data_IF_589397119676
#
_entry.id   IF_589397119676
#
_cell.length_a   1.000
_cell.length_b   1.000
_cell.length_c   1.000
_cell.angle_alpha   90.00
_cell.angle_beta   90.00
_cell.angle_gamma   90.00
#
_symmetry.space_group_name_H-M   'P 1'
#
loop_
_entity.id
_entity.type
_entity.pdbx_description
1 polymer ?
#
# COMPACT_ATOMS: atom_id res chain seq x y z
N UNK A 1 -40.53 12.86 3.30
CA UNK A 1 -39.46 11.89 3.72
C UNK A 1 -38.15 12.80 2.90
N UNK A 2 -37.58 12.74 1.66
CA UNK A 2 -36.50 13.01 1.13
C UNK A 2 -35.99 14.77 1.89
N UNK A 3 -37.51 15.60 1.83
CA UNK A 3 -37.11 17.15 2.02
C UNK A 3 -36.71 17.28 3.29
N UNK A 4 -37.16 16.18 4.13
CA UNK A 4 -36.25 16.68 5.79
C UNK A 4 -34.82 15.87 5.73
N UNK A 5 -34.45 14.92 4.81
CA UNK A 5 -33.21 14.55 4.84
C UNK A 5 -32.03 15.95 4.46
N UNK A 6 -33.14 16.31 3.12
CA UNK A 6 -32.04 17.46 2.65
C UNK A 6 -31.95 18.64 3.61
N UNK A 7 -32.85 18.69 4.87
CA UNK A 7 -33.03 20.22 5.82
C UNK A 7 -31.70 19.81 6.38
N UNK A 8 -31.66 18.72 7.28
CA UNK A 8 -30.58 17.95 7.83
C UNK A 8 -29.91 18.25 7.48
N UNK A 9 -29.28 17.74 6.24
CA UNK A 9 -27.78 17.98 5.18
C UNK A 9 -27.74 19.16 5.24
N UNK A 10 -28.48 20.36 5.30
CA UNK A 10 -28.31 21.79 4.75
C UNK A 10 -27.83 22.68 6.34
N UNK A 11 -28.65 22.47 7.08
CA UNK A 11 -28.47 22.55 8.74
C UNK A 11 -26.84 22.39 9.34
N UNK A 12 -26.71 20.86 8.92
CA UNK A 12 -25.32 20.20 8.93
C UNK A 12 -23.76 21.29 8.46
N UNK A 13 -24.29 21.70 7.43
CA UNK A 13 -23.32 23.03 6.56
C UNK A 13 -22.71 23.97 7.73
N UNK A 14 -24.00 24.31 8.70
CA UNK A 14 -23.92 25.53 9.21
C UNK A 14 -23.16 25.28 10.58
N UNK A 15 -22.94 24.17 11.06
CA UNK A 15 -22.46 23.86 12.42
C UNK A 15 -21.19 23.90 12.04
N UNK A 16 -20.44 23.47 10.90
CA UNK A 16 -19.20 23.13 10.84
C UNK A 16 -18.18 24.49 10.74
N UNK A 17 -18.69 25.65 10.64
CA UNK A 17 -18.18 27.10 10.50
C UNK A 17 -17.96 27.84 11.61
N UNK A 18 -18.50 27.10 13.23
CA UNK A 18 -18.16 27.28 14.20
C UNK A 18 -16.73 27.14 15.00
N UNK A 19 -15.52 26.15 14.70
CA UNK A 19 -14.32 25.97 14.66
C UNK A 19 -13.52 26.88 14.48
N UNK A 20 -13.63 28.07 14.29
CA UNK A 20 -12.30 28.43 13.74
C UNK A 20 -11.45 29.20 15.74
N UNK A 21 -10.39 28.20 15.93
CA UNK A 21 -9.66 28.42 17.11
C UNK A 21 -9.13 29.29 16.57
N UNK A 22 -9.29 30.47 17.31
CA UNK A 22 -8.17 32.02 17.51
C UNK A 22 -6.34 31.57 16.93
N UNK A 23 -6.21 31.53 16.30
CA UNK A 23 -4.53 31.41 15.79
C UNK A 23 -3.69 32.34 16.76
N UNK A 24 -3.11 31.56 18.24
CA UNK A 24 -1.58 32.30 18.51
C UNK A 24 -0.83 32.69 17.17
N UNK A 25 -0.26 34.05 17.62
CA UNK A 25 0.79 34.29 17.16
C UNK A 25 1.59 33.35 16.31
N UNK A 26 2.12 33.44 15.31
CA UNK A 26 2.57 32.62 14.34
C UNK A 26 4.50 32.20 14.57
N UNK A 27 4.79 31.32 15.18
CA UNK A 27 6.05 30.78 15.68
C UNK A 27 6.24 30.90 13.82
N UNK A 28 7.68 31.58 14.06
CA UNK A 28 8.31 31.58 12.86
C UNK A 28 8.51 30.32 12.05
N UNK A 29 7.55 30.63 11.41
CA UNK A 29 7.58 29.27 9.94
C UNK A 29 9.06 29.18 9.65
N UNK A 30 9.88 27.81 9.61
CA UNK A 30 10.98 27.78 9.36
C UNK A 30 11.32 26.17 8.65
N UNK A 31 11.84 25.78 8.02
CA UNK A 31 11.80 24.29 7.30
C UNK A 31 12.67 23.99 7.95
N UNK A 32 12.24 22.46 8.84
CA UNK A 32 12.99 21.65 9.54
C UNK A 32 13.60 20.25 8.76
N UNK A 33 14.74 19.77 9.31
CA UNK A 33 15.33 18.50 8.96
C UNK A 33 14.20 17.67 9.87
N UNK A 34 13.39 16.88 9.24
CA UNK A 34 12.64 15.68 10.40
C UNK A 34 12.75 14.77 9.90
N UNK A 35 13.02 13.86 10.20
CA UNK A 35 13.05 12.33 10.02
C UNK A 35 11.42 11.44 10.51
N UNK A 36 10.76 10.91 10.09
CA UNK A 36 9.70 10.57 10.11
C UNK A 36 9.62 9.01 9.99
N UNK A 37 8.49 7.91 10.70
CA UNK A 37 7.85 6.96 10.68
C UNK A 37 6.44 7.10 10.22
N UNK A 38 5.98 6.60 8.90
CA UNK A 38 5.06 6.57 8.82
C UNK A 38 4.12 5.03 8.12
N UNK A 39 2.78 4.95 8.82
CA UNK A 39 2.21 3.73 8.61
C UNK A 39 1.19 4.29 7.83
N UNK A 40 0.83 3.43 6.31
CA UNK A 40 -0.12 4.10 5.19
C UNK A 40 -1.03 2.78 4.84
N UNK A 41 -2.26 2.95 4.37
CA UNK A 41 -3.08 2.00 3.43
C UNK A 41 -2.96 2.35 1.85
N UNK A 42 -2.74 1.83 0.96
CA UNK A 42 -3.51 1.48 -0.39
C UNK A 42 -4.45 0.64 -0.96
N UNK A 43 -5.42 1.16 -2.00
CA UNK A 43 -5.87 0.36 -2.84
C UNK A 43 -5.13 0.59 -4.24
N UNK A 44 -4.79 -0.76 -4.82
CA UNK A 44 -3.81 -0.34 -5.87
C UNK A 44 -4.65 -1.72 -7.03
N UNK A 45 -4.88 -1.23 -8.45
CA UNK A 45 -5.21 -1.89 -9.57
C UNK A 45 -3.71 -2.80 -10.21
N UNK A 46 -3.88 -3.60 -10.56
CA UNK A 46 -3.40 -4.43 -11.45
C UNK A 46 -3.63 -3.70 -12.92
N UNK A 47 -1.96 -3.71 -13.87
CA UNK A 47 -1.86 -3.74 -15.29
C UNK A 47 -0.80 -4.85 -15.59
N UNK A 48 -0.41 -4.32 -17.00
CA UNK A 48 0.36 -5.38 -18.00
C UNK A 48 -0.34 -6.94 -17.05
N UNK A 49 1.04 -7.59 -16.94
CA UNK A 49 0.68 -9.14 -16.78
C UNK A 49 0.41 -9.43 -15.63
N UNK A 50 0.56 -8.41 -14.12
CA UNK A 50 0.11 -8.74 -13.39
C UNK A 50 -1.81 -8.78 -13.56
N UNK A 51 -1.98 -7.90 -13.84
CA UNK A 51 -3.43 -7.94 -14.91
C UNK A 51 -4.39 -9.24 -14.93
N UNK A 52 -3.67 -10.27 -15.63
CA UNK A 52 -4.06 -11.02 -16.31
C UNK A 52 -3.85 -12.55 -15.29
N UNK A 53 -3.19 -12.20 -13.81
CA UNK A 53 -3.11 -13.27 -13.45
C UNK A 53 -4.25 -12.45 -11.60
N UNK A 54 -4.03 -11.51 -11.48
CA UNK A 54 -4.37 -10.63 -10.47
C UNK A 54 -5.72 -10.04 -10.43
N UNK A 55 -6.93 -9.70 -9.98
CA UNK A 55 -7.40 -8.60 -9.40
C UNK A 55 -7.05 -7.72 -8.77
N UNK A 56 -7.97 -6.31 -8.81
CA UNK A 56 -7.31 -5.23 -7.46
C UNK A 56 -6.77 -5.66 -6.46
N UNK A 57 -5.85 -5.09 -5.07
CA UNK A 57 -5.18 -5.15 -4.23
C UNK A 57 -4.94 -4.35 -3.21
N UNK A 58 -5.52 -5.21 -1.81
CA UNK A 58 -4.73 -3.86 -0.61
C UNK A 58 -3.65 -4.01 -0.53
N UNK A 59 -3.18 -2.96 0.26
CA UNK A 59 -1.84 -2.66 0.85
C UNK A 59 -1.67 -1.76 1.48
N UNK A 60 -0.57 -2.07 2.60
CA UNK A 60 -0.56 -1.79 3.67
C UNK A 60 1.20 -1.51 3.58
N UNK A 61 2.10 -0.33 4.23
CA UNK A 61 3.24 0.00 3.63
C UNK A 61 3.69 0.94 5.30
N UNK A 62 4.52 0.38 6.21
CA UNK A 62 5.36 0.80 6.62
C UNK A 62 6.72 1.77 6.05
N UNK A 63 6.89 3.15 6.46
CA UNK A 63 7.78 4.14 5.80
C UNK A 63 8.82 4.75 6.70
N UNK A 64 10.14 4.90 6.41
CA UNK A 64 11.15 5.46 7.53
C UNK A 64 11.58 6.69 6.36
N UNK A 65 11.34 7.74 6.87
CA UNK A 65 11.31 8.99 5.84
C UNK A 65 12.44 10.05 6.23
N UNK A 66 13.19 11.17 5.53
CA UNK A 66 14.13 11.86 6.06
C UNK A 66 13.57 13.53 5.45
N UNK A 67 12.73 14.70 5.63
CA UNK A 67 13.07 15.38 5.07
C UNK A 67 14.29 16.16 5.37
N UNK A 68 14.62 17.07 4.78
CA UNK A 68 15.71 18.56 4.60
C UNK A 68 15.00 19.64 4.69
N UNK A 69 15.28 20.35 5.48
CA UNK A 69 15.90 21.71 5.37
C UNK A 69 15.58 22.44 4.11
N UNK A 70 16.03 21.72 2.95
CA UNK A 70 16.04 21.95 1.34
C UNK A 70 14.95 21.82 0.82
N UNK A 71 14.02 20.71 1.51
CA UNK A 71 12.86 20.00 0.79
C UNK A 71 13.08 18.51 0.19
N UNK A 72 14.60 18.15 0.09
CA UNK A 72 14.70 16.52 -0.21
C UNK A 72 14.28 15.75 0.72
N UNK A 73 13.76 15.04 -0.01
CA UNK A 73 12.78 13.38 0.40
C UNK A 73 13.65 12.49 0.25
N UNK A 74 13.93 11.70 1.01
CA UNK A 74 15.04 10.41 0.92
C UNK A 74 14.49 9.50 2.14
N UNK A 75 14.82 7.89 1.95
CA UNK A 75 14.20 7.12 3.00
C UNK A 75 14.18 5.26 2.24
N UNK A 76 13.45 4.76 2.99
CA UNK A 76 13.57 2.96 2.88
C UNK A 76 11.68 2.52 3.00
N UNK A 77 11.20 2.32 2.52
CA UNK A 77 9.76 2.39 2.35
C UNK A 77 9.79 0.31 2.29
N UNK A 78 8.71 -0.90 3.21
CA UNK A 78 8.01 -2.14 3.00
C UNK A 78 6.95 -2.29 2.91
N UNK A 79 6.29 -2.64 1.96
CA UNK A 79 4.83 -2.88 1.73
C UNK A 79 4.49 -4.37 1.72
N UNK A 80 2.92 -4.45 2.32
CA UNK A 80 3.04 -6.28 2.34
C UNK A 80 0.99 -6.04 1.42
N UNK A 81 1.31 -6.30 0.34
CA UNK A 81 0.23 -6.30 -0.74
C UNK A 81 -0.94 -8.08 -0.69
N UNK A 82 -2.41 -7.70 -0.20
CA UNK A 82 -3.36 -8.98 0.12
C UNK A 82 -4.68 -9.24 -0.77
N UNK A 83 -5.03 -9.99 -1.02
CA UNK A 83 -6.82 -10.04 -1.68
C UNK A 83 -7.05 -9.79 -2.87
N UNK A 84 -6.33 -9.45 -4.00
CA UNK A 84 -5.97 -9.76 -5.06
C UNK A 84 -6.87 -10.64 -5.98
N UNK A 85 -7.74 -10.83 -6.62
CA UNK A 85 -8.64 -11.89 -7.26
C UNK A 85 -8.01 -12.83 -7.80
N UNK A 86 -7.66 -13.87 -7.78
CA UNK A 86 -6.66 -14.93 -8.80
C UNK A 86 -7.66 -15.01 -10.36
N UNK A 87 -7.29 -14.65 -11.35
CA UNK A 87 -7.89 -14.80 -12.83
C UNK A 87 -7.75 -16.20 -13.05
N UNK A 88 -6.95 -17.02 -12.89
CA UNK A 88 -6.46 -18.00 -13.50
C UNK A 88 -7.45 -19.27 -12.37
N UNK A 89 -8.17 -19.47 -12.35
CA UNK A 89 -9.51 -20.24 -11.55
C UNK A 89 -8.64 -21.76 -11.99
N UNK A 90 -7.87 -21.82 -13.10
CA UNK A 90 -8.06 -23.03 -12.85
C UNK A 90 -6.49 -24.04 -12.65
N UNK A 91 -5.55 -22.99 -11.84
CA UNK A 91 -4.26 -23.56 -11.34
C UNK A 91 -4.77 -24.68 -10.62
N UNK A 92 -5.95 -24.83 -9.59
CA UNK A 92 -5.86 -26.50 -9.21
C UNK A 92 -6.74 -27.44 -9.78
N UNK A 93 -6.94 -26.97 -11.02
CA UNK A 93 -8.15 -28.04 -11.87
C UNK A 93 -7.77 -29.46 -11.64
N UNK A 94 -6.19 -29.65 -11.82
CA UNK A 94 -6.25 -31.38 -11.04
C UNK A 94 -6.24 -31.90 -9.97
N UNK A 95 -6.76 -31.07 -9.04
CA UNK A 95 -7.24 -31.02 -7.62
C UNK A 95 -8.60 -31.17 -7.10
N UNK A 96 -9.24 -30.24 -8.12
CA UNK A 96 -10.57 -29.81 -7.62
C UNK A 96 -11.72 -29.97 -8.55
N UNK A 97 -13.12 -30.43 -7.98
CA UNK A 97 -14.14 -30.44 -8.91
C UNK A 97 -14.60 -29.69 -9.56
N UNK A 98 -15.64 -29.73 -10.74
CA UNK A 98 -16.27 -28.67 -11.36
C UNK A 98 -16.55 -27.68 -10.58
N UNK A 99 -17.22 -27.93 -9.44
CA UNK A 99 -17.12 -26.98 -8.24
C UNK A 99 -16.25 -25.69 -7.33
N UNK A 100 -15.04 -26.41 -7.99
CA UNK A 100 -13.91 -25.74 -7.21
C UNK A 100 -13.66 -26.32 -5.28
N UNK A 101 -14.00 -27.37 -5.40
CA UNK A 101 -14.15 -28.27 -3.91
C UNK A 101 -12.94 -28.84 -4.44
N UNK A 102 -12.06 -29.11 -3.01
CA UNK A 102 -11.08 -30.57 -2.85
C UNK A 102 -11.53 -31.25 -1.77
N UNK A 103 -11.40 -32.68 -1.62
CA UNK A 103 -11.64 -33.32 -0.66
C UNK A 103 -10.36 -33.17 0.52
N UNK A 104 -10.96 -33.23 1.61
CA UNK A 104 -10.11 -33.18 3.05
C UNK A 104 -9.67 -34.65 3.14
N UNK A 105 -8.90 -34.26 4.74
CA UNK A 105 -8.52 -35.59 4.69
C UNK A 105 -9.00 -36.61 5.56
N UNK A 106 -10.65 -36.03 5.75
CA UNK A 106 -11.79 -36.30 6.23
C UNK A 106 -12.50 -37.18 5.11
N UNK A 107 -12.50 -37.07 3.78
CA UNK A 107 -13.23 -37.19 2.52
C UNK A 107 -14.32 -36.35 2.45
N UNK A 108 -14.42 -35.19 3.33
CA UNK A 108 -15.34 -33.70 2.80
C UNK A 108 -15.17 -33.18 1.69
N UNK A 109 -16.07 -32.66 0.73
CA UNK A 109 -15.82 -31.35 0.31
C UNK A 109 -15.57 -29.84 1.01
N UNK A 110 -13.87 -29.19 0.70
CA UNK A 110 -13.95 -28.02 1.56
C UNK A 110 -13.72 -27.17 0.31
N UNK A 111 -13.98 -25.73 0.46
CA UNK A 111 -14.36 -24.95 -0.85
C UNK A 111 -12.25 -23.78 -0.97
N UNK A 112 -11.66 -23.84 -1.63
CA UNK A 112 -10.41 -22.84 -1.84
C UNK A 112 -10.57 -22.06 -2.12
N UNK A 113 -10.16 -21.01 -1.47
CA UNK A 113 -9.68 -19.54 -1.44
C UNK A 113 -8.83 -19.24 -1.96
N UNK A 114 -8.60 -18.75 -3.32
CA UNK A 114 -7.00 -17.93 -3.76
C UNK A 114 -7.17 -16.43 -4.08
N UNK A 115 -6.42 -16.00 -3.62
CA UNK A 115 -6.02 -14.62 -3.34
C UNK A 115 -4.32 -14.35 -3.78
N UNK A 116 -4.22 -12.59 -4.36
CA UNK A 116 -2.69 -12.71 -4.23
C UNK A 116 -2.33 -11.80 -2.85
N UNK A 117 -0.90 -12.63 -2.38
CA UNK A 117 0.03 -12.37 -1.65
C UNK A 117 1.17 -11.83 -2.36
N UNK A 118 1.96 -10.43 -1.62
CA UNK A 118 3.01 -10.02 -1.62
C UNK A 118 3.49 -9.27 -0.89
N UNK A 119 4.94 -9.04 -0.93
CA UNK A 119 5.95 -7.85 -0.47
C UNK A 119 6.33 -7.19 -1.12
N UNK A 120 7.12 -6.00 -0.72
CA UNK A 120 7.87 -5.00 -1.71
C UNK A 120 8.72 -4.31 -0.76
N UNK A 121 10.18 -3.98 -0.98
CA UNK A 121 10.71 -2.71 0.05
C UNK A 121 11.37 -2.26 -1.55
N UNK A 122 11.36 -0.58 -0.69
CA UNK A 122 12.06 0.04 -1.99
C UNK A 122 12.96 0.55 -1.46
N UNK A 123 14.29 1.94 -1.61
CA UNK A 123 14.43 2.94 -1.49
C UNK A 123 14.55 3.84 -2.48
N UNK A 124 14.22 4.86 -1.28
CA UNK A 124 13.38 6.27 -2.72
C UNK A 124 14.07 7.39 -2.23
N UNK A 125 13.97 8.25 -2.97
CA UNK A 125 14.43 9.67 -3.08
C UNK A 125 13.40 11.02 -3.98
N UNK A 126 13.74 11.64 -3.57
CA UNK A 126 12.98 13.02 -4.23
C UNK A 126 12.40 14.47 -3.55
N UNK A 127 11.15 14.94 -3.54
CA UNK A 127 11.26 16.47 -3.49
C UNK A 127 10.00 16.74 -2.94
N UNK A 128 9.75 17.52 -1.74
CA UNK A 128 8.56 18.19 -1.73
C UNK A 128 8.56 19.63 -1.72
N UNK A 129 7.44 20.37 -2.10
CA UNK A 129 7.29 21.35 -3.46
C UNK A 129 6.17 22.18 -2.06
N UNK A 130 6.85 22.92 -2.01
CA UNK A 130 6.35 24.18 -0.71
C UNK A 130 4.82 25.19 -1.30
N UNK A 131 4.18 24.57 -2.48
CA UNK A 131 3.10 25.32 -3.07
C UNK A 131 1.75 24.50 -2.55
N UNK A 132 0.56 25.62 -2.05
CA UNK A 132 -0.68 25.69 -1.42
C UNK A 132 -0.26 24.44 -0.13
N UNK A 133 0.38 25.12 0.64
CA UNK A 133 0.46 24.67 2.32
C UNK A 133 0.57 25.54 2.96
N UNK A 134 0.18 25.44 3.80
CA UNK A 134 -0.50 26.11 5.57
C UNK A 134 0.37 26.42 6.11
N UNK A 135 2.05 25.59 5.99
CA UNK A 135 3.44 25.56 6.54
C UNK A 135 4.59 25.26 5.52
N UNK A 136 5.74 25.67 5.77
CA UNK A 136 6.95 25.74 5.32
C UNK A 136 6.93 24.16 5.17
N UNK A 137 6.45 22.82 5.78
CA UNK A 137 6.88 22.09 5.67
C UNK A 137 6.14 21.01 5.39
N UNK A 138 5.24 21.52 4.70
CA UNK A 138 4.10 20.52 4.06
C UNK A 138 3.71 21.01 2.57
N UNK A 139 3.09 20.43 1.58
CA UNK A 139 2.93 20.85 0.01
C UNK A 139 2.90 18.86 -0.70
N UNK A 140 3.32 19.58 -2.27
CA UNK A 140 3.05 18.67 -2.79
C UNK A 140 4.64 17.55 -2.41
N UNK A 141 4.08 16.22 -2.66
CA UNK A 141 5.76 15.77 -2.32
C UNK A 141 6.10 14.46 -3.84
N UNK A 142 6.95 14.91 -4.28
CA UNK A 142 7.05 13.44 -5.73
C UNK A 142 8.00 12.33 -5.59
N UNK A 143 8.21 11.22 -5.10
CA UNK A 143 9.77 10.94 -5.22
C UNK A 143 9.82 9.41 -6.03
N UNK A 144 10.84 8.81 -6.37
CA UNK A 144 11.00 7.66 -7.09
C UNK A 144 12.07 6.41 -6.37
N UNK A 145 11.64 5.78 -6.54
CA UNK A 145 12.86 4.83 -6.11
C UNK A 145 12.99 3.27 -6.90
N UNK A 146 14.20 2.74 -6.21
CA UNK A 146 14.07 1.37 -7.12
C UNK A 146 14.21 0.17 -5.65
N UNK A 147 14.19 -1.02 -5.53
CA UNK A 147 13.82 -2.35 -4.90
C UNK A 147 13.53 -3.58 -5.27
N UNK A 148 12.59 -4.09 -4.88
CA UNK A 148 12.20 -5.77 -5.31
C UNK A 148 10.64 -6.07 -4.90
N UNK A 149 9.88 -6.76 -5.57
CA UNK A 149 9.05 -6.99 -5.37
C UNK A 149 8.82 -8.64 -5.67
N UNK A 150 8.26 -8.76 -4.83
CA UNK A 150 7.49 -10.48 -4.09
C UNK A 150 5.98 -10.48 -4.04
N UNK A 151 5.54 -11.72 -5.30
CA UNK A 151 4.28 -11.75 -4.87
C UNK A 151 4.29 -13.00 -4.90
N UNK A 152 2.88 -14.07 -4.59
CA UNK A 152 2.04 -15.19 -4.89
C UNK A 152 1.23 -15.82 -4.73
N UNK A 153 0.40 -16.54 -5.32
CA UNK A 153 -0.91 -17.27 -5.25
C UNK A 153 -1.00 -17.84 -3.88
N UNK A 154 -1.80 -17.09 -3.17
CA UNK A 154 -2.25 -17.54 -1.62
C UNK A 154 -3.14 -18.44 -1.66
N UNK A 155 -3.42 -19.46 -1.63
CA UNK A 155 -4.11 -21.00 -1.54
C UNK A 155 -4.62 -20.52 0.14
N UNK A 156 -6.02 -20.62 0.20
CA UNK A 156 -6.43 -20.79 1.66
C UNK A 156 -7.61 -21.97 1.80
N UNK A 157 -7.71 -22.70 2.47
CA UNK A 157 -9.02 -23.49 3.17
C UNK A 157 -9.18 -23.70 4.27
N UNK A 158 -10.26 -24.41 5.09
CA UNK A 158 -10.86 -24.42 6.37
C UNK A 158 -10.11 -25.76 7.28
N UNK A 159 -10.03 -26.73 5.97
CA UNK A 159 -9.61 -27.92 6.52
C UNK A 159 -8.40 -28.64 6.03
N UNK A 160 -8.12 -29.53 7.18
CA UNK A 160 -6.80 -30.26 6.47
C UNK A 160 -7.12 -30.76 5.20
N UNK A 161 -6.12 -30.77 4.33
CA UNK A 161 -5.90 -31.00 2.40
C UNK A 161 -4.73 -31.88 2.58
N UNK A 162 -4.67 -33.35 2.42
CA UNK A 162 -3.41 -33.72 2.06
C UNK A 162 -2.52 -33.53 0.93
N UNK A 163 -3.65 -33.03 -0.30
CA UNK A 163 -2.85 -32.51 -1.44
C UNK A 163 -2.29 -31.36 -1.67
N UNK A 164 -2.45 -30.49 -0.38
CA UNK A 164 -2.22 -29.11 -0.56
C UNK A 164 -1.55 -28.68 0.72
N UNK A 165 -0.61 -29.67 0.90
CA UNK A 165 0.50 -29.47 1.93
C UNK A 165 1.21 -27.86 1.65
N UNK A 166 1.85 -27.71 2.74
CA UNK A 166 2.37 -26.16 2.49
C UNK A 166 3.92 -26.54 1.67
N UNK A 167 4.34 -27.83 1.19
CA UNK A 167 5.33 -28.27 0.37
C UNK A 167 4.63 -28.20 -0.78
N UNK A 168 3.41 -29.28 -1.38
CA UNK A 168 2.54 -28.87 -2.56
C UNK A 168 2.19 -27.73 -3.04
N UNK A 169 1.83 -26.47 -2.22
CA UNK A 169 1.37 -25.54 -2.67
C UNK A 169 2.57 -25.14 -2.94
N UNK A 170 3.85 -25.32 -3.01
CA UNK A 170 4.80 -24.28 -3.91
C UNK A 170 4.45 -24.72 -5.21
N UNK A 171 4.49 -25.82 -5.64
CA UNK A 171 3.90 -25.87 -7.02
C UNK A 171 3.01 -25.65 -7.46
N UNK A 172 1.67 -24.84 -7.29
CA UNK A 172 0.78 -24.04 -7.44
C UNK A 172 0.76 -22.56 -6.96
N UNK A 173 1.57 -21.90 -6.29
CA UNK A 173 1.76 -20.98 -5.82
C UNK A 173 2.12 -19.74 -6.88
N UNK A 174 3.14 -20.37 -7.69
CA UNK A 174 3.76 -19.44 -8.94
C UNK A 174 4.31 -18.07 -8.30
N UNK A 175 4.82 -18.58 -7.15
CA UNK A 175 5.82 -17.50 -6.35
C UNK A 175 6.95 -17.07 -6.94
N UNK A 176 6.48 -15.48 -7.38
CA UNK A 176 7.28 -14.37 -8.09
C UNK A 176 8.41 -13.52 -7.64
N UNK A 177 9.47 -13.03 -8.08
CA UNK A 177 10.59 -12.27 -7.52
C UNK A 177 11.31 -11.60 -8.35
N UNK A 178 11.46 -10.45 -8.13
CA UNK A 178 12.56 -9.65 -9.19
C UNK A 178 12.75 -7.87 -8.49
N UNK A 179 13.35 -7.08 -9.31
CA UNK A 179 13.63 -6.05 -9.72
C UNK A 179 12.12 -4.99 -9.61
N UNK A 180 12.04 -3.87 -9.03
CA UNK A 180 10.90 -3.06 -9.11
C UNK A 180 11.50 -1.43 -9.29
N UNK A 181 11.16 -0.83 -9.46
CA UNK A 181 10.63 0.44 -9.42
C UNK A 181 9.70 1.06 -9.40
N UNK A 182 9.32 2.51 -7.88
CA UNK A 182 8.20 2.93 -7.54
C UNK A 182 8.27 4.86 -7.84
N UNK A 183 7.26 4.74 -7.64
CA UNK A 183 6.82 6.31 -8.09
C UNK A 183 5.73 6.82 -7.29
N UNK A 184 5.88 7.82 -6.43
CA UNK A 184 4.71 8.04 -5.76
C UNK A 184 4.65 10.14 -6.00
N UNK A 185 3.29 10.57 -6.11
CA UNK A 185 2.93 11.63 -6.29
C UNK A 185 1.72 12.14 -5.49
N UNK A 186 2.04 12.97 -4.70
CA UNK A 186 0.79 13.46 -3.58
C UNK A 186 0.81 14.72 -2.87
N UNK A 187 0.30 14.70 -1.85
CA UNK A 187 0.16 15.65 -0.65
C UNK A 187 0.87 15.59 0.64
N UNK A 188 1.72 16.04 1.16
CA UNK A 188 1.86 15.82 2.46
C UNK A 188 1.90 17.36 3.89
N UNK A 189 0.65 16.78 4.73
CA UNK A 189 0.52 17.80 5.42
C UNK A 189 1.15 17.23 7.04
N UNK A 190 1.86 18.53 7.55
CA UNK A 190 2.36 18.45 9.15
C UNK A 190 1.45 19.27 9.43
N UNK A 191 0.76 19.48 11.00
CA UNK A 191 0.18 20.41 11.03
C UNK A 191 1.45 20.84 12.43
N UNK A 192 1.09 22.45 12.82
CA UNK A 192 1.82 23.30 13.98
C UNK A 192 2.12 21.88 15.10
N UNK A 193 0.99 21.66 15.21
CA UNK A 193 0.76 21.46 16.75
C UNK A 193 1.09 19.86 17.00
N UNK A 194 1.38 18.87 15.96
CA UNK A 194 2.27 17.81 15.84
C UNK A 194 0.69 16.49 16.10
N UNK A 195 -0.45 16.87 16.23
CA UNK A 195 -1.46 16.35 16.34
C UNK A 195 -1.83 15.09 15.95
N UNK A 196 -1.88 15.67 14.09
CA UNK A 196 -2.95 15.46 12.59
C UNK A 196 -1.56 15.55 11.80
N UNK A 197 -0.81 14.57 11.47
CA UNK A 197 0.12 14.31 10.28
C UNK A 197 0.17 13.68 8.98
N UNK A 198 -0.51 13.75 8.14
CA UNK A 198 -0.72 12.62 6.97
C UNK A 198 0.09 13.20 5.37
N UNK A 199 -0.43 12.05 5.10
CA UNK A 199 0.12 12.17 3.50
C UNK A 199 -1.00 11.50 2.52
N UNK A 200 -1.42 12.06 1.25
CA UNK A 200 -2.27 11.24 0.48
C UNK A 200 -1.84 11.64 -1.05
N UNK A 201 -1.61 10.29 -1.98
CA UNK A 201 -1.35 10.58 -3.10
C UNK A 201 -1.43 9.09 -4.34
N UNK A 202 -0.77 9.39 -5.29
CA UNK A 202 -1.18 8.29 -6.28
C UNK A 202 0.57 7.51 -5.92
N UNK A 203 0.35 5.89 -6.44
CA UNK A 203 1.38 5.44 -5.79
C UNK A 203 1.60 4.68 -7.05
N UNK A 204 2.29 4.17 -7.84
CA UNK A 204 2.68 3.40 -8.91
C UNK A 204 4.07 2.53 -8.93
N UNK A 205 3.76 1.44 -8.85
CA UNK A 205 5.18 0.42 -8.88
C UNK A 205 5.31 -0.63 -10.37
N UNK A 206 6.11 -0.56 -11.19
CA UNK A 206 6.93 -1.28 -12.26
C UNK A 206 7.94 -2.10 -11.88
N UNK A 207 7.28 -3.59 -12.11
CA UNK A 207 8.46 -4.87 -11.16
C UNK A 207 8.60 -5.60 -12.82
N UNK A 208 9.75 -6.07 -12.68
CA UNK A 208 9.80 -7.20 -13.74
C UNK A 208 10.30 -8.47 -12.37
N UNK A 209 9.39 -9.44 -12.64
CA UNK A 209 9.75 -10.25 -11.53
C UNK A 209 9.52 -12.11 -12.75
N UNK A 210 10.67 -13.04 -11.93
CA UNK A 210 10.57 -14.18 -12.68
C UNK A 210 10.07 -15.58 -11.29
N UNK A 211 9.76 -16.29 -11.82
CA UNK A 211 8.97 -17.56 -11.29
C UNK A 211 10.24 -17.62 -10.42
N UNK A 212 10.17 -17.98 -9.40
CA UNK A 212 11.12 -18.76 -8.45
C UNK A 212 11.07 -20.24 -8.58
N UNK A 213 9.57 -20.81 -9.01
CA UNK A 213 9.08 -22.11 -8.89
C UNK A 213 9.71 -22.95 -9.88
N UNK A 214 10.64 -23.32 -9.97
CA UNK A 214 11.23 -24.34 -11.54
C UNK A 214 10.64 -25.13 -11.89
N UNK A 215 9.23 -25.22 -11.56
CA UNK A 215 8.15 -26.50 -12.08
C UNK A 215 6.61 -26.42 -11.66
N UNK A 216 5.84 -25.93 -12.37
CA UNK A 216 4.46 -26.19 -12.11
C UNK A 216 3.69 -27.10 -12.45
N UNK A 217 3.13 -27.93 -11.14
CA UNK A 217 2.56 -28.36 -11.37
C UNK A 217 1.07 -28.81 -11.81
N UNK A 218 0.48 -27.79 -12.32
CA UNK A 218 -0.70 -27.43 -13.11
C UNK A 218 -0.50 -27.73 -14.81
N UNK A 219 0.75 -27.14 -15.20
CA UNK A 219 0.66 -26.72 -16.49
C UNK A 219 2.22 -28.12 -17.38
N UNK A 220 2.59 -28.86 -15.67
CA UNK A 220 4.20 -30.03 -16.05
C UNK A 220 4.77 -29.20 -17.01
N UNK A 221 5.17 -28.05 -16.86
CA UNK A 221 6.03 -27.13 -17.51
C UNK A 221 6.94 -25.93 -16.39
N UNK A 222 7.94 -25.82 -16.86
CA UNK A 222 9.20 -24.73 -16.37
C UNK A 222 8.78 -23.57 -16.47
N UNK A 223 8.75 -22.79 -15.69
CA UNK A 223 8.77 -21.60 -15.72
C UNK A 223 9.98 -20.39 -15.79
N UNK A 224 10.10 -20.49 -17.07
CA UNK A 224 11.73 -19.48 -17.69
C UNK A 224 11.53 -17.81 -17.43
N UNK A 225 9.90 -17.56 -18.02
CA UNK A 225 9.96 -16.40 -18.15
C UNK A 225 9.74 -15.41 -17.36
N UNK A 226 10.02 -14.21 -18.00
CA UNK A 226 10.39 -12.90 -16.72
C UNK A 226 8.78 -12.43 -17.17
N UNK A 227 7.94 -11.16 -16.20
CA UNK A 227 6.62 -10.97 -16.07
C UNK A 227 7.20 -9.76 -15.56
N UNK A 228 6.37 -8.90 -16.59
CA UNK A 228 6.55 -7.17 -16.16
C UNK A 228 4.44 -6.99 -15.69
N UNK A 229 5.01 -6.78 -14.40
CA UNK A 229 3.87 -6.14 -13.36
C UNK A 229 4.07 -5.17 -12.88
N UNK A 230 2.55 -4.35 -13.07
CA UNK A 230 2.23 -2.79 -12.77
C UNK A 230 1.32 -2.85 -11.66
N UNK A 231 1.40 -2.33 -10.68
CA UNK A 231 0.66 -1.65 -9.91
C UNK A 231 0.40 -0.29 -9.67
N UNK A 232 -0.83 0.16 -9.39
CA UNK A 232 -0.78 1.72 -9.31
C UNK A 232 -2.48 1.36 -8.38
N UNK A 233 -2.27 2.66 -8.09
CA UNK A 233 -3.18 2.98 -7.00
C UNK A 233 -3.09 4.12 -6.09
N UNK A 234 -4.16 4.64 -5.30
CA UNK A 234 -4.32 5.39 -4.09
C UNK A 234 -3.80 5.11 -3.52
N UNK A 235 -2.87 5.66 -2.29
CA UNK A 235 -2.44 5.57 -0.81
C UNK A 235 -2.54 6.89 -0.17
N UNK A 236 -2.95 6.64 1.11
CA UNK A 236 -2.79 7.67 2.21
C UNK A 236 -2.10 7.12 3.54
N UNK A 237 -1.76 7.59 4.07
CA UNK A 237 -0.94 7.58 5.40
C UNK A 237 -0.91 8.71 6.73
N UNK A 238 -0.59 8.06 7.93
CA UNK A 238 0.03 8.45 9.13
C UNK A 238 1.14 9.17 9.38
N UNK A 239 2.01 10.00 9.93
CA UNK A 239 2.91 10.50 9.97
C UNK A 239 3.61 10.26 11.58
N UNK A 240 4.17 9.80 11.73
CA UNK A 240 5.09 9.96 13.25
C UNK A 240 6.16 10.76 12.96
N UNK A 241 6.32 12.31 13.57
CA UNK A 241 7.27 12.61 13.51
C UNK A 241 8.43 13.12 14.24
N UNK A 242 9.98 12.62 14.25
CA UNK A 242 10.96 12.12 15.56
C UNK A 242 11.61 13.50 15.99
N UNK A 243 11.33 14.76 15.97
CA UNK A 243 11.81 15.49 15.59
C UNK A 243 11.72 16.13 17.07
N UNK A 244 12.96 16.87 17.86
CA UNK A 244 12.66 17.50 19.20
C UNK A 244 11.35 18.54 19.05
N UNK A 245 10.15 18.69 20.18
CA UNK A 245 9.21 19.72 20.21
C UNK A 245 10.22 21.12 20.50
N UNK A 246 10.10 22.27 19.60
CA UNK A 246 10.77 23.17 20.61
C UNK A 246 9.54 23.71 21.59
N UNK A 247 10.07 24.32 22.67
CA UNK A 247 9.18 25.49 23.61
C UNK A 247 8.68 26.14 22.30
N UNK A 248 7.51 26.29 23.15
CA UNK A 248 6.80 27.69 22.61
C UNK A 248 7.64 28.72 23.78
N UNK A 249 8.99 29.56 22.94
CA UNK A 249 9.35 30.42 24.13
C UNK A 249 8.47 31.65 24.32
N UNK A 250 7.57 31.50 25.74
CA UNK A 250 6.81 32.26 26.17
C UNK A 250 7.70 33.46 26.70
N UNK A 251 7.21 34.60 25.45
CA UNK A 251 7.42 36.03 26.44
C UNK A 251 6.80 36.50 26.97
N UNK A 252 7.23 36.52 28.64
CA UNK A 252 6.61 37.68 29.36
C UNK A 252 7.18 38.56 29.37
N UNK A 253 5.95 39.27 29.06
CA UNK A 253 6.27 40.67 28.98
C UNK A 253 5.50 41.58 30.63
#
# INVERSE_FOLDING_TARGET
>A
MKKIIFSILFLSSFLSQAQFVIEKPATKDTAFTIPMITVSYAYQWSAAEMADRFGPNSNIGGTFMVKTKKNWLYGFKGNFLWNGKVKNENILSNLTNDDGEVIDNQGRLTKIHLGQRGSSFFLFGGKMINKLAPNKNSGFIFYGGFGMLQHKVSIKFKDDVASLTDEHKKGYDRFSLGYAVNGFAGYLFLSKNRLLNFFGGFDYTHGWTKSLRKYNYDTQEVDTKSYTNILYGVRIGWIIRLNKRKSQDYYYN
#
